data_IF_555247739996
#
_entry.id   IF_555247739996
#
_cell.length_a   1.000
_cell.length_b   1.000
_cell.length_c   1.000
_cell.angle_alpha   90.00
_cell.angle_beta   90.00
_cell.angle_gamma   90.00
#
_symmetry.space_group_name_H-M   'P 1'
#
loop_
_entity.id
_entity.type
_entity.pdbx_description
1 polymer ?
#
# COMPACT_ATOMS: atom_id res chain seq x y z
N UNK A 1 7.95 10.65 19.78
CA UNK A 1 8.18 9.13 19.63
C UNK A 1 8.67 9.57 18.15
N UNK A 2 9.53 8.71 16.91
CA UNK A 2 9.91 8.79 16.01
C UNK A 2 9.11 7.74 15.45
N UNK A 3 8.36 7.96 14.03
CA UNK A 3 7.50 7.15 13.25
C UNK A 3 8.58 6.95 12.35
N UNK A 4 8.18 5.57 11.50
CA UNK A 4 8.61 5.85 9.79
C UNK A 4 7.96 6.58 9.11
N UNK A 5 7.62 7.72 9.30
CA UNK A 5 6.90 8.36 7.80
C UNK A 5 7.82 9.36 7.15
N UNK A 6 6.86 9.66 5.69
CA UNK A 6 7.32 10.64 5.22
C UNK A 6 6.74 11.89 4.99
N UNK A 7 5.97 11.98 6.01
CA UNK A 7 5.20 13.52 6.03
C UNK A 7 5.99 14.04 7.30
N UNK A 8 6.87 15.06 6.92
CA UNK A 8 7.41 16.06 6.99
C UNK A 8 6.90 16.94 8.37
N UNK A 9 5.78 16.86 8.81
CA UNK A 9 5.06 16.86 10.29
C UNK A 9 5.57 15.86 11.20
N UNK A 10 5.94 14.85 11.08
CA UNK A 10 6.04 13.65 12.52
C UNK A 10 7.42 13.90 12.26
N UNK A 11 8.42 14.26 11.34
CA UNK A 11 10.00 13.49 11.31
C UNK A 11 10.68 14.98 11.56
N UNK A 12 10.32 16.03 11.66
CA UNK A 12 11.17 17.31 11.42
C UNK A 12 12.53 17.16 12.39
N UNK A 13 12.47 16.32 13.24
CA UNK A 13 14.13 16.15 13.72
C UNK A 13 14.53 14.85 13.47
N UNK A 14 13.82 13.99 12.45
CA UNK A 14 14.99 12.28 12.05
C UNK A 14 15.65 12.83 10.76
N UNK A 15 17.09 13.15 11.87
CA UNK A 15 18.77 12.97 10.71
C UNK A 15 18.75 11.41 10.26
N UNK A 16 17.72 10.81 9.36
CA UNK A 16 18.87 9.37 8.90
C UNK A 16 20.12 9.87 8.86
N UNK A 17 21.42 9.68 9.51
CA UNK A 17 22.50 9.55 9.45
C UNK A 17 22.85 8.69 8.32
N UNK A 18 23.86 9.01 7.63
CA UNK A 18 24.67 8.43 6.30
C UNK A 18 26.05 8.18 6.53
N UNK A 19 26.22 7.38 7.53
CA UNK A 19 27.55 6.87 8.04
C UNK A 19 28.22 6.27 6.72
N UNK A 20 29.15 7.21 6.35
CA UNK A 20 30.14 6.63 4.86
C UNK A 20 29.87 6.87 3.68
N UNK A 21 29.73 8.12 3.21
CA UNK A 21 29.42 8.72 2.69
C UNK A 21 29.98 8.38 0.54
N UNK A 22 31.44 7.93 1.15
CA UNK A 22 32.62 7.70 -0.19
C UNK A 22 32.70 6.22 -0.48
N UNK A 23 32.33 5.37 0.18
CA UNK A 23 31.97 4.31 -0.86
C UNK A 23 30.25 3.62 -1.27
N UNK A 24 29.50 4.72 -1.07
CA UNK A 24 27.93 4.41 -1.33
C UNK A 24 27.62 5.16 -2.61
N UNK A 25 28.34 6.14 -3.24
CA UNK A 25 28.24 7.05 -4.24
C UNK A 25 28.11 6.36 -5.67
N UNK A 26 29.00 5.38 -6.09
CA UNK A 26 29.28 4.40 -6.77
C UNK A 26 28.18 3.58 -7.07
N UNK A 27 27.58 3.13 -6.06
CA UNK A 27 26.34 2.13 -5.77
C UNK A 27 24.95 2.87 -5.69
N UNK A 28 25.09 3.82 -5.77
CA UNK A 28 23.67 4.21 -5.49
C UNK A 28 23.65 4.98 -7.23
N UNK A 29 24.44 5.60 -7.62
CA UNK A 29 24.47 5.57 -9.02
C UNK A 29 24.29 4.41 -9.97
N UNK A 30 24.38 2.90 -9.41
CA UNK A 30 23.46 1.96 -10.04
C UNK A 30 22.51 1.65 -9.60
N UNK A 31 21.43 1.39 -10.69
CA UNK A 31 20.28 0.70 -10.71
C UNK A 31 20.11 0.13 -9.60
N UNK A 32 19.21 -0.62 -8.55
CA UNK A 32 19.16 -1.42 -7.53
C UNK A 32 18.23 -2.47 -7.91
N UNK A 33 18.08 -3.65 -8.26
CA UNK A 33 17.11 -4.08 -9.04
C UNK A 33 16.27 -4.52 -7.95
N UNK A 34 14.83 -4.39 -8.01
CA UNK A 34 13.82 -4.99 -7.10
C UNK A 34 13.74 -6.37 -7.77
N UNK A 35 12.95 -7.33 -6.83
CA UNK A 35 12.52 -9.00 -7.04
C UNK A 35 11.63 -8.75 -7.89
N UNK A 36 11.03 -8.02 -7.92
CA UNK A 36 9.59 -7.89 -8.79
C UNK A 36 9.24 -6.36 -9.54
N UNK A 37 9.04 -6.28 -9.84
CA UNK A 37 8.13 -4.95 -11.09
C UNK A 37 6.92 -4.83 -10.20
N UNK A 38 6.86 -3.51 -10.50
CA UNK A 38 5.60 -2.84 -10.19
C UNK A 38 5.10 -1.85 -10.24
N UNK A 39 3.82 -1.62 -11.08
CA UNK A 39 2.88 -0.86 -10.69
C UNK A 39 1.90 -0.22 -10.03
N UNK A 40 1.72 1.17 -9.98
CA UNK A 40 0.98 2.14 -8.98
C UNK A 40 -0.22 2.07 -9.65
N UNK A 41 -1.25 2.02 -8.88
CA UNK A 41 -2.54 2.35 -9.73
C UNK A 41 -3.34 3.40 -8.49
N UNK A 42 -4.54 3.87 -9.66
CA UNK A 42 -5.25 4.80 -8.55
C UNK A 42 -6.60 4.62 -9.04
N UNK A 43 -7.69 4.06 -8.17
CA UNK A 43 -8.88 4.42 -8.28
C UNK A 43 -9.76 5.81 -8.09
N UNK A 44 -10.69 6.48 -9.32
CA UNK A 44 -10.89 7.89 -8.92
C UNK A 44 -12.60 7.23 -8.21
N UNK A 45 -13.04 8.26 -7.56
CA UNK A 45 -14.67 8.20 -7.05
C UNK A 45 -15.16 8.45 -7.45
N UNK A 46 -16.04 7.47 -7.95
CA UNK A 46 -17.30 7.90 -8.69
C UNK A 46 -18.35 8.35 -8.01
N UNK A 47 -18.69 9.66 -8.62
CA UNK A 47 -19.97 10.16 -8.48
C UNK A 47 -21.23 9.70 -9.25
N UNK A 48 -22.47 9.89 -8.35
CA UNK A 48 -23.38 8.90 -9.10
C UNK A 48 -24.58 10.00 -10.23
N UNK A 49 -23.44 10.96 -10.72
CA UNK A 49 -23.99 11.90 -11.77
C UNK A 49 -23.98 10.66 -12.74
N UNK A 50 -24.96 10.71 -13.60
CA UNK A 50 -25.44 9.94 -14.62
C UNK A 50 -25.24 10.93 -16.29
N UNK A 51 -23.73 10.39 -16.33
CA UNK A 51 -23.13 11.07 -17.66
C UNK A 51 -21.96 10.83 -17.65
N UNK A 52 -21.14 10.56 -16.68
CA UNK A 52 -19.88 9.96 -16.51
C UNK A 52 -18.99 9.11 -17.27
N UNK A 53 -18.81 9.19 -18.40
CA UNK A 53 -17.98 7.93 -19.23
C UNK A 53 -17.80 7.17 -18.05
N UNK A 54 -18.08 5.72 -18.10
CA UNK A 54 -17.96 4.41 -17.33
C UNK A 54 -16.30 4.31 -17.92
N UNK A 55 -15.72 5.04 -17.83
CA UNK A 55 -14.06 4.53 -18.32
C UNK A 55 -13.28 4.50 -16.67
N UNK A 56 -13.20 3.17 -16.98
CA UNK A 56 -12.50 1.99 -16.03
C UNK A 56 -11.92 3.07 -14.76
N UNK A 57 -13.25 3.44 -13.54
CA UNK A 57 -12.51 3.77 -12.13
C UNK A 57 -11.00 3.74 -11.48
N UNK A 58 -10.48 1.90 -12.02
CA UNK A 58 -9.24 2.20 -11.86
C UNK A 58 -8.34 2.17 -12.99
N UNK A 59 -6.84 2.85 -12.83
CA UNK A 59 -6.51 2.88 -13.92
C UNK A 59 -4.56 3.02 -13.62
N UNK A 60 -3.96 2.84 -14.23
CA UNK A 60 -2.47 2.61 -13.78
C UNK A 60 -1.62 3.39 -14.29
N UNK A 61 -0.90 4.03 -13.03
CA UNK A 61 -0.78 5.79 -12.96
C UNK A 61 1.08 5.19 -13.28
N UNK A 62 1.76 4.53 -12.93
CA UNK A 62 3.22 4.99 -13.27
C UNK A 62 4.06 3.22 -13.07
N UNK A 63 4.79 2.25 -13.35
CA UNK A 63 5.48 1.73 -13.37
C UNK A 63 7.02 1.48 -12.96
N UNK A 64 7.61 0.55 -11.76
CA UNK A 64 9.15 0.88 -11.49
C UNK A 64 9.59 -0.45 -11.21
N UNK A 65 11.17 -0.60 -11.53
CA UNK A 65 11.86 -2.08 -11.24
C UNK A 65 12.84 -1.87 -10.31
N UNK A 66 13.64 -0.89 -9.67
CA UNK A 66 14.58 -0.64 -8.91
C UNK A 66 13.98 0.28 -7.42
N UNK A 67 15.05 0.12 -7.15
CA UNK A 67 15.00 0.84 -5.43
C UNK A 67 14.93 2.32 -6.13
N UNK A 68 15.82 2.84 -7.12
CA UNK A 68 15.51 4.35 -7.02
C UNK A 68 14.43 5.15 -8.45
N UNK A 69 13.90 4.29 -9.22
CA UNK A 69 12.44 4.53 -9.39
C UNK A 69 11.56 4.12 -8.92
N UNK A 70 11.28 3.33 -7.58
CA UNK A 70 10.39 3.51 -6.63
C UNK A 70 10.81 4.59 -6.21
N UNK A 71 11.83 5.30 -5.55
CA UNK A 71 11.61 6.52 -4.37
C UNK A 71 11.42 7.90 -5.16
N UNK A 72 11.58 7.83 -6.77
CA UNK A 72 11.24 8.71 -7.69
C UNK A 72 9.87 9.11 -7.72
N UNK A 73 8.75 7.83 -7.64
CA UNK A 73 7.32 7.93 -7.27
C UNK A 73 7.16 8.42 -6.45
N UNK A 74 7.82 7.35 -5.07
CA UNK A 74 7.07 7.45 -3.59
C UNK A 74 7.38 8.77 -2.87
N UNK A 75 8.25 9.44 -3.26
CA UNK A 75 8.21 10.71 -2.53
C UNK A 75 7.54 12.18 -3.04
N UNK A 76 6.90 11.58 -3.99
CA UNK A 76 5.15 12.13 -4.71
C UNK A 76 4.32 11.94 -4.17
N UNK A 77 3.95 10.84 -3.21
CA UNK A 77 2.51 10.03 -2.97
C UNK A 77 2.30 10.60 -1.95
N UNK A 78 0.94 10.94 -1.60
CA UNK A 78 0.46 11.32 0.03
C UNK A 78 0.25 10.35 0.63
N UNK A 79 1.03 10.77 1.74
CA UNK A 79 0.92 9.89 2.93
C UNK A 79 -0.55 9.40 3.72
N UNK A 80 -1.01 8.29 4.44
CA UNK A 80 -2.33 8.31 4.72
C UNK A 80 -2.41 9.27 5.98
N UNK A 81 -1.18 9.61 6.62
CA UNK A 81 -1.99 10.44 7.80
C UNK A 81 -2.28 11.87 7.24
N UNK A 82 -1.99 12.37 5.87
CA UNK A 82 -2.75 13.45 5.69
C UNK A 82 -4.32 13.03 5.28
N UNK A 83 -4.86 12.20 4.80
CA UNK A 83 -6.16 11.91 5.22
C UNK A 83 -6.97 12.21 6.42
N UNK A 84 -6.11 12.37 7.21
CA UNK A 84 -6.75 12.72 8.75
C UNK A 84 -6.99 13.29 9.09
N UNK A 85 -6.55 14.59 8.68
CA UNK A 85 -6.35 15.88 8.50
C UNK A 85 -7.58 16.37 7.93
N UNK A 86 -8.40 15.52 7.25
CA UNK A 86 -9.59 15.96 6.58
C UNK A 86 -9.28 16.39 4.90
N UNK A 87 -7.78 16.07 4.47
CA UNK A 87 -8.11 16.25 3.11
C UNK A 87 -8.19 14.82 2.32
N UNK A 88 -8.48 15.91 1.03
CA UNK A 88 -9.05 13.76 0.17
C UNK A 88 -7.31 13.96 -0.80
N UNK A 89 -7.59 12.53 -1.06
CA UNK A 89 -6.41 12.74 -2.41
C UNK A 89 -7.10 12.89 -3.69
N UNK A 90 -6.83 14.22 -4.71
CA UNK A 90 -6.90 14.55 -5.60
C UNK A 90 -6.02 14.04 -6.75
N UNK A 91 -6.51 14.16 -8.27
CA UNK A 91 -5.69 14.41 -9.13
C UNK A 91 -5.93 15.01 -10.05
N UNK A 92 -5.52 16.38 -10.28
CA UNK A 92 -5.67 16.97 -11.64
C UNK A 92 -5.84 16.23 -12.86
N UNK A 93 -6.38 16.44 -14.25
CA UNK A 93 -6.49 15.20 -15.45
C UNK A 93 -7.46 16.61 -16.37
N UNK A 94 -7.29 16.30 -17.31
CA UNK A 94 -7.57 17.28 -18.45
C UNK A 94 -8.76 17.57 -18.26
N UNK A 95 -9.51 16.46 -17.94
CA UNK A 95 -10.91 17.02 -17.53
C UNK A 95 -11.24 17.52 -16.81
N UNK A 96 -10.62 18.30 -15.12
CA UNK A 96 -10.79 18.36 -13.86
C UNK A 96 -10.12 17.75 -12.82
N UNK A 97 -10.47 18.10 -11.45
CA UNK A 97 -10.06 17.49 -10.44
C UNK A 97 -11.03 16.33 -10.02
N UNK A 98 -10.27 15.45 -10.07
CA UNK A 98 -10.29 13.99 -9.86
C UNK A 98 -10.14 13.42 -8.06
N UNK A 99 -11.22 12.69 -7.27
CA UNK A 99 -11.17 12.51 -5.87
C UNK A 99 -10.61 11.07 -6.12
N UNK A 100 -9.60 10.98 -6.01
CA UNK A 100 -9.08 9.41 -5.26
C UNK A 100 -9.95 8.69 -4.20
N UNK A 101 -10.32 7.72 -4.29
CA UNK A 101 -10.58 7.09 -2.96
C UNK A 101 -9.58 5.58 -2.98
N UNK A 102 -8.55 5.53 -3.67
CA UNK A 102 -7.79 4.19 -3.37
C UNK A 102 -6.39 4.60 -4.08
N UNK A 103 -5.38 4.01 -3.55
CA UNK A 103 -3.94 3.80 -4.47
C UNK A 103 -3.08 2.49 -3.84
N UNK A 104 -3.33 2.00 -4.85
CA UNK A 104 -2.47 0.78 -4.98
C UNK A 104 -1.00 0.25 -5.59
N UNK A 105 -0.08 -0.36 -5.22
CA UNK A 105 0.42 -0.89 -6.25
C UNK A 105 0.63 -2.43 -5.85
N UNK A 106 0.80 -3.22 -7.34
CA UNK A 106 0.50 -4.31 -7.38
C UNK A 106 1.80 -4.62 -8.63
N UNK A 107 2.01 -5.95 -8.90
CA UNK A 107 3.23 -6.56 -9.31
C UNK A 107 2.51 -6.35 -10.90
N UNK A 108 4.07 -5.71 -11.59
CA UNK A 108 3.70 -5.68 -12.97
C UNK A 108 2.99 -6.75 -13.98
N UNK A 109 1.70 -6.42 -14.61
CA UNK A 109 1.13 -7.52 -15.37
C UNK A 109 -0.44 -7.97 -14.39
N UNK A 110 -0.35 -7.51 -12.76
CA UNK A 110 -1.26 -7.77 -12.32
C UNK A 110 -2.51 -7.31 -12.05
N UNK A 111 -3.43 -6.91 -12.65
CA UNK A 111 -4.51 -5.81 -12.08
C UNK A 111 -4.74 -6.01 -10.44
N UNK A 112 -5.53 -4.85 -10.08
CA UNK A 112 -6.04 -5.05 -8.56
C UNK A 112 -7.68 -4.98 -8.68
N UNK A 113 -7.97 -5.64 -9.53
CA UNK A 113 -9.39 -6.60 -9.55
C UNK A 113 -9.12 -8.26 -9.28
N UNK A 114 -10.29 -8.41 -8.57
CA UNK A 114 -10.39 -9.81 -8.11
C UNK A 114 -10.31 -10.94 -9.23
N UNK A 115 -11.19 -10.57 -10.81
CA UNK A 115 -11.25 -11.24 -11.76
C UNK A 115 -9.70 -11.41 -11.92
N UNK A 116 -8.67 -11.04 -12.02
CA UNK A 116 -7.31 -11.25 -12.67
C UNK A 116 -6.72 -12.46 -12.21
N UNK A 117 -6.34 -13.14 -13.09
CA UNK A 117 -6.01 -14.66 -13.00
C UNK A 117 -5.31 -15.16 -11.42
N UNK A 118 -4.53 -13.99 -11.35
CA UNK A 118 -2.89 -14.56 -10.12
C UNK A 118 -4.13 -14.02 -9.07
N UNK A 119 -5.20 -13.44 -8.78
CA UNK A 119 -5.67 -12.50 -7.61
C UNK A 119 -7.07 -13.75 -7.40
N UNK A 120 -7.65 -14.66 -8.16
CA UNK A 120 -9.05 -15.04 -8.53
C UNK A 120 -8.83 -15.92 -7.59
N UNK A 121 -8.03 -16.83 -7.68
CA UNK A 121 -7.86 -18.00 -6.47
C UNK A 121 -7.28 -17.66 -4.96
N UNK A 122 -6.82 -16.80 -4.55
CA UNK A 122 -6.72 -15.36 -3.26
C UNK A 122 -7.55 -15.51 -2.81
N UNK A 123 -7.23 -14.20 -2.20
CA UNK A 123 -7.82 -13.37 -1.05
C UNK A 123 -6.87 -12.55 -0.66
N UNK A 124 -7.38 -11.48 0.64
CA UNK A 124 -6.54 -10.34 0.80
C UNK A 124 -6.55 -10.60 2.22
N UNK A 125 -5.56 -10.13 3.10
CA UNK A 125 -5.35 -9.37 4.60
C UNK A 125 -5.96 -8.02 4.64
N UNK A 126 -7.15 -7.37 5.30
CA UNK A 126 -7.45 -6.37 5.78
C UNK A 126 -7.33 -5.56 6.93
N UNK A 127 -7.25 -4.45 6.58
CA UNK A 127 -6.68 -3.87 8.34
C UNK A 127 -7.56 -2.80 8.50
N UNK A 128 -7.81 -2.27 9.71
CA UNK A 128 -9.01 -0.86 9.34
C UNK A 128 -8.12 -0.34 10.66
N UNK A 129 -7.83 1.17 10.20
CA UNK A 129 -6.84 1.95 10.87
C UNK A 129 -8.21 3.10 11.14
N UNK A 130 -8.05 3.32 12.24
CA UNK A 130 -9.12 4.00 12.73
C UNK A 130 -8.26 5.29 13.47
N UNK A 131 -8.86 6.83 13.18
CA UNK A 131 -8.11 8.36 13.46
C UNK A 131 -7.35 8.43 14.32
N UNK A 132 -7.82 7.21 15.37
CA UNK A 132 -7.86 7.38 16.87
C UNK A 132 -5.85 7.12 17.18
N UNK A 133 -5.61 6.47 16.26
CA UNK A 133 -4.33 5.43 16.29
C UNK A 133 -3.56 6.49 16.23
N UNK A 134 -3.75 7.45 15.49
CA UNK A 134 -2.66 8.70 15.24
C UNK A 134 -2.09 8.48 13.69
N UNK A 135 -1.71 9.51 13.43
CA UNK A 135 -1.62 9.70 11.82
C UNK A 135 0.75 9.28 11.72
N UNK A 136 1.27 9.50 12.81
CA UNK A 136 2.60 8.81 12.58
C UNK A 136 2.19 7.25 12.50
N UNK A 137 1.10 6.62 13.21
CA UNK A 137 1.34 5.27 13.42
C UNK A 137 0.83 4.48 12.24
N UNK A 138 -0.25 5.42 11.23
CA UNK A 138 -1.07 5.10 10.20
C UNK A 138 0.21 5.19 9.59
N UNK A 139 0.76 6.26 8.96
CA UNK A 139 2.39 6.11 8.18
C UNK A 139 3.20 5.22 8.26
N UNK A 140 3.45 4.92 9.67
CA UNK A 140 4.67 3.70 9.98
C UNK A 140 3.99 2.37 8.90
N UNK A 141 2.75 1.99 9.66
CA UNK A 141 2.07 0.62 9.56
C UNK A 141 2.04 0.65 7.80
N UNK A 142 1.91 2.01 6.91
CA UNK A 142 1.46 1.72 5.29
C UNK A 142 3.01 1.72 4.88
N UNK A 143 3.83 2.55 5.41
CA UNK A 143 5.59 2.36 5.26
C UNK A 143 6.31 0.97 5.25
N UNK A 144 5.92 0.35 6.45
CA UNK A 144 6.89 -1.09 6.92
C UNK A 144 5.92 -2.00 5.48
N UNK A 145 4.57 -1.63 5.45
CA UNK A 145 3.75 -2.67 4.31
C UNK A 145 4.47 -2.51 3.14
N UNK A 146 4.74 -1.43 2.39
CA UNK A 146 5.15 -0.81 1.00
C UNK A 146 6.44 -1.54 0.91
N UNK A 147 7.04 -1.05 1.75
CA UNK A 147 8.68 -1.57 1.81
C UNK A 147 9.04 -2.81 2.05
N UNK A 148 8.61 -3.51 3.03
CA UNK A 148 8.66 -5.14 3.32
C UNK A 148 8.21 -5.69 2.19
N UNK A 149 6.96 -5.34 1.41
CA UNK A 149 6.60 -5.93 -0.04
C UNK A 149 7.57 -6.26 -1.25
N UNK A 150 8.01 -4.50 -1.25
CA UNK A 150 8.70 -4.71 -2.76
C UNK A 150 10.12 -4.69 -2.34
N UNK A 151 10.92 -4.81 -1.36
CA UNK A 151 11.73 -5.39 -0.53
C UNK A 151 11.93 -6.49 -0.98
N UNK A 152 10.42 -7.81 -1.09
CA UNK A 152 10.42 -8.92 -0.70
C UNK A 152 10.97 -9.62 0.45
N UNK A 153 10.87 -8.56 1.57
CA UNK A 153 11.57 -9.04 3.14
C UNK A 153 9.71 -10.06 3.97
N UNK A 154 8.83 -9.72 3.48
CA UNK A 154 7.18 -10.52 4.38
C UNK A 154 7.08 -11.86 3.47
N UNK A 155 8.02 -12.93 3.95
CA UNK A 155 7.62 -14.31 3.79
C UNK A 155 6.46 -14.89 3.32
N UNK A 156 5.74 -15.61 2.84
CA UNK A 156 6.13 -16.19 1.38
C UNK A 156 5.91 -14.77 0.14
N UNK A 157 6.96 -14.38 -0.05
CA UNK A 157 6.67 -13.00 -0.57
C UNK A 157 6.27 -13.12 -2.02
N UNK A 158 6.91 -14.27 -2.77
CA UNK A 158 6.29 -14.94 -4.15
C UNK A 158 4.33 -14.50 -4.12
N UNK A 159 3.88 -14.74 -2.95
CA UNK A 159 2.54 -14.97 -2.54
C UNK A 159 1.88 -13.81 -2.98
N UNK A 160 2.71 -12.56 -2.18
CA UNK A 160 2.42 -11.80 -2.57
C UNK A 160 1.72 -10.94 -3.97
N UNK A 161 0.96 -10.65 -3.79
CA UNK A 161 0.08 -9.90 -5.28
C UNK A 161 -0.02 -8.14 -5.76
N UNK A 162 -0.64 -7.88 -4.82
CA UNK A 162 -0.28 -6.33 -4.64
C UNK A 162 -0.86 -6.00 -2.91
N UNK A 163 -0.83 -4.20 -2.96
CA UNK A 163 -1.37 -3.99 -2.10
C UNK A 163 -2.48 -2.68 -2.26
N UNK A 164 -3.60 -2.10 -1.63
CA UNK A 164 -4.47 -0.98 -1.48
C UNK A 164 -4.01 -0.29 -0.69
N UNK A 165 -4.45 0.73 -0.35
CA UNK A 165 -4.37 1.96 0.72
C UNK A 165 -5.94 2.82 -0.20
N UNK A 166 -7.29 2.14 0.82
CA UNK A 166 -8.42 2.72 0.48
C UNK A 166 -9.23 3.94 1.77
N UNK A 167 -9.52 5.02 0.81
CA UNK A 167 -10.05 6.01 2.03
C UNK A 167 -11.24 5.66 2.37
N UNK A 168 -11.64 5.41 3.51
CA UNK A 168 -13.07 5.18 3.92
C UNK A 168 -13.60 6.27 5.14
N UNK A 169 -12.88 7.18 5.35
CA UNK A 169 -12.73 8.29 6.05
C UNK A 169 -14.45 8.88 5.86
N UNK A 170 -14.76 9.67 4.68
CA UNK A 170 -15.71 10.14 4.47
C UNK A 170 -16.81 9.80 2.99
N UNK A 171 -17.22 10.61 2.58
CA UNK A 171 -17.98 9.79 1.35
C UNK A 171 -19.26 8.86 1.29
N UNK A 172 -19.83 8.23 0.74
CA UNK A 172 -21.55 7.30 0.48
C UNK A 172 -20.58 6.46 1.05
N UNK A 173 -19.58 5.89 0.62
CA UNK A 173 -19.18 4.39 1.76
C UNK A 173 -18.49 4.85 2.70
N UNK A 174 -18.43 5.67 3.38
CA UNK A 174 -17.58 5.64 4.33
C UNK A 174 -17.76 4.92 5.88
N UNK A 175 -16.87 4.19 6.02
CA UNK A 175 -16.85 3.64 7.72
C UNK A 175 -16.04 4.25 8.67
N UNK A 176 -15.37 4.87 8.46
CA UNK A 176 -14.48 5.94 9.60
C UNK A 176 -13.07 5.82 9.69
N UNK A 177 -12.94 5.13 8.81
CA UNK A 177 -11.61 4.52 8.69
C UNK A 177 -10.40 4.46 7.49
N UNK A 178 -9.01 4.19 7.46
CA UNK A 178 -8.64 4.30 6.63
C UNK A 178 -8.01 2.21 6.21
N UNK A 179 -8.80 1.90 5.21
CA UNK A 179 -8.56 0.81 5.08
C UNK A 179 -6.67 0.25 4.41
N UNK A 180 -6.09 -0.48 5.34
CA UNK A 180 -5.24 -1.69 4.05
C UNK A 180 -5.03 -3.25 3.84
N UNK A 181 -4.98 -3.05 2.54
CA UNK A 181 -5.41 -4.95 1.58
C UNK A 181 -3.74 -5.21 1.31
N UNK A 182 -3.73 -6.45 1.66
CA UNK A 182 -2.42 -6.82 0.99
C UNK A 182 -3.28 -7.88 0.28
N UNK A 183 -2.84 -8.25 -0.63
CA UNK A 183 -3.53 -8.95 -1.54
C UNK A 183 -2.71 -10.05 -2.15
N UNK A 184 -3.19 -11.45 -1.75
CA UNK A 184 -2.01 -12.78 -2.02
C UNK A 184 -2.96 -13.49 -3.03
N UNK A 185 -2.03 -14.55 -3.72
CA UNK A 185 -3.00 -15.95 -4.38
C UNK A 185 -2.89 -17.35 -3.56
N UNK A 186 -3.42 -18.02 -3.80
CA UNK A 186 -3.56 -19.79 -3.44
C UNK A 186 -4.21 -19.41 -2.06
N UNK A 187 -5.23 -19.21 -2.28
CA UNK A 187 -6.49 -19.47 -0.80
C UNK A 187 -6.35 -20.45 0.02
N UNK A 188 -6.25 -21.62 -0.90
CA UNK A 188 -6.25 -22.93 -0.22
C UNK A 188 -5.35 -23.10 0.54
N UNK A 189 -4.07 -22.84 0.41
CA UNK A 189 -2.91 -23.06 1.21
C UNK A 189 -2.63 -22.43 2.60
N UNK A 190 -3.67 -23.15 3.32
CA UNK A 190 -3.90 -22.44 4.53
C UNK A 190 -2.95 -22.32 5.33
N UNK A 191 -1.54 -22.84 5.13
CA UNK A 191 -0.19 -23.18 6.02
C UNK A 191 0.38 -22.08 5.68
N UNK A 192 0.87 -21.50 4.29
CA UNK A 192 1.24 -19.99 3.46
C UNK A 192 0.55 -18.53 3.83
N UNK A 193 -0.68 -19.36 3.95
CA UNK A 193 -1.63 -17.93 4.28
C UNK A 193 -1.28 -17.79 5.78
N UNK A 194 -1.06 -18.76 6.29
CA UNK A 194 -1.16 -18.08 7.83
C UNK A 194 0.02 -17.93 8.12
N UNK A 195 1.25 -18.35 7.28
CA UNK A 195 2.54 -17.43 7.57
C UNK A 195 2.58 -16.18 7.09
N UNK A 196 2.63 -16.09 6.27
CA UNK A 196 2.07 -14.56 5.30
C UNK A 196 1.47 -13.79 6.26
N UNK A 197 0.44 -14.08 6.77
CA UNK A 197 -0.37 -13.30 7.91
C UNK A 197 0.85 -12.68 8.90
N UNK A 198 1.16 -14.35 9.63
CA UNK A 198 2.15 -13.62 10.67
C UNK A 198 3.12 -12.40 10.32
N UNK A 199 3.81 -12.65 9.25
CA UNK A 199 4.91 -11.97 8.74
C UNK A 199 4.53 -10.58 8.83
N UNK A 200 3.24 -10.17 8.00
CA UNK A 200 2.40 -9.43 7.67
C UNK A 200 2.20 -8.33 8.99
N UNK A 201 1.69 -9.44 10.27
CA UNK A 201 1.67 -8.71 11.41
C UNK A 201 3.01 -8.11 12.03
N UNK A 202 3.95 -8.94 12.04
CA UNK A 202 5.73 -8.45 12.57
C UNK A 202 5.77 -7.78 11.56
N UNK A 203 6.13 -7.39 10.29
CA UNK A 203 6.44 -6.62 9.97
C UNK A 203 5.58 -5.03 9.89
N UNK A 204 4.22 -4.75 9.88
CA UNK A 204 3.27 -3.62 10.75
C UNK A 204 3.93 -3.51 12.08
N UNK A 205 4.00 -4.35 13.13
CA UNK A 205 4.41 -3.87 14.52
C UNK A 205 5.45 -3.52 14.84
N UNK A 206 6.65 -4.10 13.74
CA UNK A 206 8.14 -3.66 13.81
C UNK A 206 8.22 -1.89 13.73
N UNK A 207 8.96 -1.56 15.25
CA UNK A 207 9.06 0.19 14.85
C UNK A 207 10.19 0.32 14.53
N UNK A 208 10.14 1.97 14.27
CA UNK A 208 11.70 2.29 13.50
C UNK A 208 12.90 1.89 14.54
N UNK A 209 12.57 1.97 15.83
CA UNK A 209 13.82 1.75 17.02
C UNK A 209 14.35 0.08 16.82
N UNK A 210 13.48 -0.59 16.42
CA UNK A 210 13.46 -2.24 16.29
C UNK A 210 12.56 -2.78 17.23
N UNK A 211 12.12 -2.05 17.99
CA UNK A 211 10.83 -2.35 19.01
C UNK A 211 9.80 -2.46 18.05
N UNK A 212 9.27 -3.75 18.91
CA UNK A 212 7.79 -4.48 18.35
C UNK A 212 6.69 -4.19 18.68
N UNK A 213 5.84 -3.42 18.50
CA UNK A 213 4.50 -2.62 18.95
C UNK A 213 3.39 -4.06 18.94
N UNK A 214 2.33 -3.53 18.71
CA UNK A 214 0.79 -4.23 18.61
C UNK A 214 0.22 -3.72 17.03
N UNK A 215 0.45 -5.44 16.18
CA UNK A 215 -0.67 -5.08 15.21
C UNK A 215 -2.23 -4.78 14.98
N UNK A 216 -2.53 -3.74 14.50
CA UNK A 216 -3.85 -4.12 14.17
C UNK A 216 -4.44 -5.12 13.52
N UNK A 217 -6.00 -5.31 14.33
CA UNK A 217 -6.64 -6.58 13.74
C UNK A 217 -7.07 -6.82 12.28
N UNK A 218 -6.57 -7.82 11.81
CA UNK A 218 -6.18 -8.30 10.83
C UNK A 218 -7.74 -9.53 10.48
N UNK A 219 -8.42 -9.19 9.39
CA UNK A 219 -9.35 -10.13 8.79
C UNK A 219 -8.98 -10.59 7.58
N UNK A 220 -9.09 -12.00 7.53
CA UNK A 220 -8.63 -12.88 6.31
C UNK A 220 -10.03 -12.76 5.28
N UNK A 221 -9.75 -12.19 4.03
CA UNK A 221 -11.46 -12.60 3.42
C UNK A 221 -10.47 -13.54 2.00
N UNK A 222 -11.52 -14.28 1.35
CA UNK A 222 -11.56 -14.79 0.13
C UNK A 222 -12.20 -14.43 -1.13
N UNK A 223 -11.16 -14.11 -2.04
CA UNK A 223 -11.62 -13.68 -3.83
C UNK A 223 -12.64 -14.34 -4.22
N UNK A 224 -12.32 -15.37 -4.06
CA UNK A 224 -13.55 -16.66 -4.65
C UNK A 224 -14.77 -16.39 -3.43
N UNK A 225 -16.08 -16.65 -4.05
CA UNK A 225 -17.28 -16.92 -2.97
C UNK A 225 -17.50 -18.59 -2.93
N UNK A 226 -17.59 -19.20 -1.73
CA UNK A 226 -17.49 -20.89 -1.87
C UNK A 226 -18.89 -20.83 -2.12
N UNK A 227 -19.19 -21.49 -3.26
CA UNK A 227 -20.61 -21.91 -3.88
C UNK A 227 -21.50 -21.68 -5.26
N UNK A 228 -20.56 -20.70 -6.25
CA UNK A 228 -21.28 -20.33 -7.33
C UNK A 228 -20.17 -21.09 -8.14
N UNK A 229 -20.82 -22.76 -8.54
CA UNK A 229 -20.73 -23.57 -9.75
C UNK A 229 -21.79 -23.38 -10.61
#
# INVERSE_FOLDING_TARGET
MAYLSFNESFNSNLKFTTDGSEENDDMLKKDLPLRYNWSIWEQIMQTNEKGAAYSDATHKVASFSTVQSFWKLWNHMPQPSELLEQKRMVREQPDGLHVIDAVMIFRENIRPEWEDKMNAAGGHFQFQLKPNIGGGQVDEYWNNLVLGMIGATIEPANMITGIRLVDKLSGPRAAGVIRLEIWFTNYEDSAAVAALKKNLEKCMATRLDGAVGTAPKCETKAHATPGKH
#
